data_IF_117606482289
#
_entry.id   IF_117606482289
#
_cell.length_a   1.000
_cell.length_b   1.000
_cell.length_c   1.000
_cell.angle_alpha   90.00
_cell.angle_beta   90.00
_cell.angle_gamma   90.00
#
_symmetry.space_group_name_H-M   'P 1'
#
loop_
_entity.id
_entity.type
_entity.pdbx_description
1 polymer ?
#
# COMPACT_ATOMS: atom_id res chain seq x y z
N UNK A 1 35.80 24.07 50.14
CA UNK A 1 35.74 24.52 48.68
C UNK A 1 35.41 23.04 48.30
N UNK A 2 34.95 22.30 48.26
CA UNK A 2 34.16 20.76 47.40
C UNK A 2 32.16 21.18 47.35
N UNK A 3 32.14 21.35 46.01
CA UNK A 3 30.65 21.84 45.61
C UNK A 3 29.86 20.73 45.40
N UNK A 4 28.90 20.69 45.84
CA UNK A 4 28.10 19.11 45.66
C UNK A 4 28.44 19.00 43.55
N UNK A 5 28.53 17.91 43.08
CA UNK A 5 28.53 17.40 41.70
C UNK A 5 26.68 17.39 41.26
N UNK A 6 26.83 18.62 40.51
CA UNK A 6 25.82 19.10 39.51
C UNK A 6 25.02 17.81 39.14
N UNK A 7 24.18 16.73 39.66
CA UNK A 7 23.31 15.76 38.36
C UNK A 7 23.38 16.44 37.26
N UNK A 8 23.55 16.11 35.94
CA UNK A 8 22.93 16.64 34.98
C UNK A 8 22.13 15.59 34.28
N UNK A 9 20.57 15.49 34.84
CA UNK A 9 19.61 14.58 34.14
C UNK A 9 19.90 15.19 32.48
N UNK A 10 19.72 14.11 31.64
CA UNK A 10 20.03 14.44 30.36
C UNK A 10 18.43 14.52 29.88
N UNK A 11 17.92 15.29 29.11
CA UNK A 11 16.53 15.71 29.01
C UNK A 11 15.98 14.32 28.02
N UNK A 12 14.53 13.61 28.43
CA UNK A 12 14.10 13.13 27.72
C UNK A 12 14.19 12.96 25.80
N UNK A 13 13.92 14.02 26.01
CA UNK A 13 14.51 15.10 24.30
C UNK A 13 16.05 14.34 23.45
N UNK A 14 16.88 14.47 24.70
CA UNK A 14 18.48 14.16 24.28
C UNK A 14 18.36 12.34 23.73
N UNK A 15 17.95 11.69 24.76
CA UNK A 15 17.58 10.31 24.77
C UNK A 15 16.65 9.99 24.01
N UNK A 16 16.07 10.74 23.16
CA UNK A 16 15.07 10.26 21.78
C UNK A 16 15.61 10.84 20.45
N UNK A 17 16.58 11.96 20.41
CA UNK A 17 17.91 11.73 19.60
C UNK A 17 18.89 11.04 19.18
N UNK A 18 18.97 10.63 20.39
CA UNK A 18 20.17 9.75 20.65
C UNK A 18 19.74 8.42 20.34
N UNK A 19 18.66 7.88 20.48
CA UNK A 19 17.29 6.41 20.32
C UNK A 19 17.25 6.49 18.57
N UNK A 20 17.12 7.43 17.99
CA UNK A 20 16.62 7.70 16.71
C UNK A 20 18.06 7.54 15.70
N UNK A 21 19.58 8.06 16.48
CA UNK A 21 20.38 7.96 15.74
C UNK A 21 20.97 6.48 15.27
N UNK A 22 20.71 5.72 16.94
CA UNK A 22 20.85 4.33 17.21
C UNK A 22 20.22 3.74 15.85
N UNK A 23 18.49 3.79 15.90
CA UNK A 23 17.83 3.46 15.34
C UNK A 23 18.58 3.73 13.39
N UNK A 24 19.21 4.56 12.94
CA UNK A 24 19.96 4.75 12.23
C UNK A 24 20.86 4.50 11.74
N UNK A 25 21.76 3.87 12.47
CA UNK A 25 22.82 3.21 12.24
C UNK A 25 22.32 0.98 12.08
N UNK A 26 21.35 0.88 12.99
CA UNK A 26 20.96 -0.19 13.03
C UNK A 26 20.41 -0.39 11.94
N UNK A 27 19.52 0.21 10.57
CA UNK A 27 19.05 0.09 9.38
C UNK A 27 19.95 0.08 8.38
N UNK A 28 20.79 0.78 8.54
CA UNK A 28 22.60 0.93 7.48
C UNK A 28 22.96 -0.37 7.76
N UNK A 29 23.41 -0.81 9.08
CA UNK A 29 23.71 -2.11 9.33
C UNK A 29 23.00 -3.71 8.78
N UNK A 30 21.58 -3.32 8.78
CA UNK A 30 20.65 -4.08 8.00
C UNK A 30 20.75 -4.47 6.78
N UNK A 31 20.56 -3.01 5.93
CA UNK A 31 21.20 -2.70 4.99
C UNK A 31 21.99 -3.35 4.20
N UNK A 32 23.46 -3.21 4.56
CA UNK A 32 24.78 -3.92 4.15
C UNK A 32 24.65 -5.54 4.52
N UNK A 33 23.60 -5.92 5.11
CA UNK A 33 23.79 -7.20 5.37
C UNK A 33 22.54 -7.81 4.13
N UNK A 34 21.55 -7.20 3.94
CA UNK A 34 21.09 -7.50 2.99
C UNK A 34 21.73 -7.17 1.69
N UNK A 35 22.22 -6.33 1.40
CA UNK A 35 23.28 -6.22 0.10
C UNK A 35 24.15 -7.26 0.09
N UNK A 36 25.14 -8.12 1.26
CA UNK A 36 25.56 -9.33 1.18
C UNK A 36 25.10 -10.39 0.82
N UNK A 37 23.82 -10.75 1.43
CA UNK A 37 22.93 -11.93 0.74
C UNK A 37 22.40 -11.71 -0.52
N UNK A 38 22.27 -10.71 -0.75
CA UNK A 38 21.97 -10.80 -2.46
C UNK A 38 23.10 -10.25 -3.48
N UNK A 39 24.01 -10.17 -3.09
CA UNK A 39 25.45 -9.89 -3.65
C UNK A 39 26.49 -11.50 -3.56
N UNK A 40 25.82 -12.60 -2.66
CA UNK A 40 25.83 -13.99 -2.91
C UNK A 40 27.25 -14.00 -1.62
N UNK A 41 27.05 -12.91 -1.04
CA UNK A 41 28.44 -13.11 -0.05
C UNK A 41 28.37 -13.64 0.79
N UNK A 42 27.15 -13.66 1.50
CA UNK A 42 26.52 -14.37 2.38
C UNK A 42 25.56 -14.91 2.23
N UNK A 43 25.50 -16.37 2.52
CA UNK A 43 24.54 -17.21 2.61
C UNK A 43 25.28 -18.45 1.25
N UNK A 44 25.53 -19.97 2.08
CA UNK A 44 25.65 -20.73 1.16
C UNK A 44 24.99 -21.73 -0.32
N UNK A 45 26.05 -22.00 -0.87
CA UNK A 45 25.34 -22.25 -2.66
C UNK A 45 24.06 -22.35 -3.17
N UNK A 46 22.52 -22.84 -2.03
CA UNK A 46 21.87 -22.63 -2.47
C UNK A 46 21.33 -21.46 -2.43
N UNK A 47 21.46 -20.16 -2.10
CA UNK A 47 21.21 -18.93 -2.15
C UNK A 47 21.42 -18.35 -3.27
N UNK A 48 22.48 -18.60 -4.26
CA UNK A 48 22.60 -18.41 -5.42
C UNK A 48 21.85 -19.10 -6.61
N UNK A 49 21.23 -19.59 -7.11
CA UNK A 49 20.36 -20.19 -7.69
C UNK A 49 18.49 -19.21 -7.85
N UNK A 50 18.80 -18.01 -8.15
CA UNK A 50 17.52 -17.62 -8.53
C UNK A 50 17.28 -16.56 -8.50
N UNK A 51 18.23 -15.35 -7.92
CA UNK A 51 18.57 -13.76 -7.64
C UNK A 51 19.06 -13.06 -8.24
N UNK A 52 17.63 -12.88 -9.64
CA UNK A 52 17.91 -11.36 -10.16
C UNK A 52 17.07 -10.47 -9.40
N UNK A 53 17.34 -9.57 -8.44
CA UNK A 53 16.72 -8.43 -8.03
C UNK A 53 15.15 -8.23 -7.72
N UNK A 54 14.82 -9.25 -7.26
CA UNK A 54 13.19 -9.11 -7.18
C UNK A 54 12.79 -10.11 -6.38
N UNK A 55 13.20 -10.36 -5.12
CA UNK A 55 12.77 -11.39 -3.95
C UNK A 55 12.03 -10.86 -2.96
N UNK A 56 12.21 -11.87 -1.77
CA UNK A 56 11.76 -11.00 -0.72
C UNK A 56 13.22 -10.19 0.34
N UNK A 57 14.11 -10.98 -0.43
CA UNK A 57 15.95 -9.69 0.04
C UNK A 57 15.70 -8.51 -0.64
N UNK A 58 15.41 -8.25 -2.07
CA UNK A 58 15.14 -7.50 -2.27
C UNK A 58 14.03 -6.17 -2.09
N UNK A 59 13.12 -6.70 -2.01
CA UNK A 59 12.14 -6.07 -0.97
C UNK A 59 12.51 -5.74 -0.30
N UNK A 60 13.02 -6.51 0.65
CA UNK A 60 13.53 -5.78 1.97
C UNK A 60 14.51 -5.20 2.41
N UNK A 61 15.08 -5.39 1.34
CA UNK A 61 16.56 -4.13 0.82
C UNK A 61 16.09 -3.16 0.59
N UNK A 62 14.61 -3.02 -0.08
CA UNK A 62 14.04 -1.53 -0.88
C UNK A 62 13.48 -1.08 0.32
N UNK A 63 12.68 -1.50 1.23
CA UNK A 63 12.32 -1.25 2.33
C UNK A 63 13.27 -0.61 3.45
N UNK A 64 14.73 -1.22 3.67
CA UNK A 64 15.55 -0.97 4.94
C UNK A 64 16.24 0.52 4.42
N UNK A 65 16.24 0.32 2.90
CA UNK A 65 16.72 1.71 2.07
C UNK A 65 15.84 2.65 2.60
N UNK A 66 14.55 2.97 2.37
CA UNK A 66 13.52 3.82 2.58
C UNK A 66 13.36 4.35 4.15
N UNK A 67 13.55 3.48 4.90
CA UNK A 67 13.75 3.02 6.56
C UNK A 67 15.30 4.27 6.98
N UNK A 68 16.34 4.14 5.95
CA UNK A 68 17.17 4.63 6.43
C UNK A 68 16.81 6.20 6.04
N UNK A 69 16.36 6.59 5.00
CA UNK A 69 16.21 7.93 4.69
C UNK A 69 15.03 8.93 5.68
N UNK A 70 14.30 7.98 6.06
CA UNK A 70 13.02 8.82 6.71
C UNK A 70 13.58 8.86 8.40
N UNK A 71 14.54 7.75 8.88
CA UNK A 71 15.32 7.85 10.18
C UNK A 71 16.47 9.22 10.58
N UNK A 72 16.92 9.25 8.71
CA UNK A 72 18.37 10.39 8.71
C UNK A 72 17.28 11.87 8.36
N UNK A 73 16.09 11.94 8.21
CA UNK A 73 15.22 13.28 7.92
C UNK A 73 14.62 13.54 9.54
N UNK A 74 14.18 12.48 10.00
CA UNK A 74 13.55 12.66 11.88
C UNK A 74 14.82 13.19 12.65
N UNK A 75 16.04 12.50 11.86
CA UNK A 75 17.29 12.88 12.64
C UNK A 75 17.67 14.67 12.51
N UNK A 76 17.76 14.62 11.23
CA UNK A 76 17.48 16.07 10.95
C UNK A 76 16.38 17.37 11.24
N UNK A 77 15.61 16.96 11.82
CA UNK A 77 13.81 17.50 12.15
C UNK A 77 14.44 17.35 13.60
N UNK A 78 15.07 16.69 14.20
CA UNK A 78 15.19 16.49 16.03
C UNK A 78 16.61 17.33 16.32
N UNK A 79 17.10 17.88 14.79
CA UNK A 79 18.46 18.27 14.71
C UNK A 79 18.96 19.98 14.78
N UNK A 80 18.02 20.17 14.23
CA UNK A 80 17.88 21.82 14.60
C UNK A 80 17.76 22.38 15.81
N UNK A 81 18.90 23.55 15.66
CA UNK A 81 19.36 24.22 17.10
C UNK A 81 18.43 24.18 18.30
N UNK A 82 18.78 23.45 19.31
CA UNK A 82 18.34 24.19 21.07
C UNK A 82 17.02 24.26 21.47
N UNK A 83 15.88 24.32 20.23
CA UNK A 83 14.59 24.17 20.61
C UNK A 83 13.54 23.54 20.12
N UNK A 84 13.17 23.00 21.17
CA UNK A 84 12.10 21.66 21.25
C UNK A 84 10.94 22.16 19.84
N UNK A 85 11.18 20.96 18.58
CA UNK A 85 10.23 20.87 17.63
C UNK A 85 9.19 21.30 17.75
N UNK A 86 8.50 22.01 16.58
CA UNK A 86 7.26 22.72 16.52
C UNK A 86 6.28 21.68 16.40
N UNK A 87 5.09 21.80 16.66
CA UNK A 87 3.96 20.79 16.71
C UNK A 87 4.06 19.90 15.31
N UNK A 88 3.93 20.98 14.30
CA UNK A 88 4.01 20.22 12.70
C UNK A 88 5.61 18.99 12.59
N UNK A 89 6.82 19.60 12.69
CA UNK A 89 7.75 19.23 13.05
C UNK A 89 7.51 17.61 14.05
N UNK A 90 7.34 17.72 15.46
CA UNK A 90 6.81 16.71 15.83
C UNK A 90 5.89 15.33 15.36
N UNK A 91 4.98 16.38 14.47
CA UNK A 91 4.16 15.16 13.72
C UNK A 91 4.84 14.54 12.74
N UNK A 92 5.73 14.81 11.36
CA UNK A 92 6.52 14.50 10.85
C UNK A 92 7.29 13.62 11.54
N UNK A 93 8.26 14.21 12.60
CA UNK A 93 9.09 12.90 13.31
C UNK A 93 8.57 11.85 14.05
N UNK A 94 7.33 12.06 14.49
CA UNK A 94 6.54 10.65 14.14
C UNK A 94 5.95 9.86 13.90
N UNK A 95 5.54 10.13 12.31
CA UNK A 95 4.74 9.85 11.38
C UNK A 95 6.30 8.95 10.59
N UNK A 96 7.60 9.52 10.32
CA UNK A 96 8.76 9.14 9.89
C UNK A 96 9.09 7.81 10.53
N UNK A 97 9.19 7.76 11.74
CA UNK A 97 9.28 6.59 13.05
C UNK A 97 8.57 5.58 13.00
N UNK A 98 7.37 5.88 12.40
CA UNK A 98 6.12 4.88 12.31
C UNK A 98 6.02 4.36 11.39
N UNK A 99 6.64 4.95 9.75
CA UNK A 99 6.79 4.45 9.35
C UNK A 99 8.01 3.36 9.00
N UNK A 100 8.97 3.90 9.60
CA UNK A 100 10.54 2.84 10.03
C UNK A 100 9.90 1.64 10.69
N UNK A 101 8.90 1.67 11.22
CA UNK A 101 8.25 0.21 12.16
C UNK A 101 7.97 -0.51 11.41
N UNK A 102 6.75 -0.05 10.27
CA UNK A 102 6.16 -0.83 9.43
C UNK A 102 7.03 -1.02 8.60
N UNK A 103 7.55 -0.64 7.99
CA UNK A 103 8.53 -0.86 6.58
C UNK A 103 9.64 -1.98 7.29
N UNK A 104 10.15 -2.21 8.74
CA UNK A 104 11.02 -3.38 9.28
C UNK A 104 9.86 -4.59 9.57
N UNK A 105 8.64 -4.48 9.45
CA UNK A 105 7.78 -5.67 10.02
C UNK A 105 7.33 -6.31 8.35
N UNK A 106 7.40 -4.97 7.61
CA UNK A 106 6.82 -5.68 6.22
C UNK A 106 8.12 -6.76 5.80
N UNK A 107 9.21 -6.35 5.50
CA UNK A 107 10.70 -6.64 5.74
C UNK A 107 10.49 -8.14 6.51
N UNK A 108 10.32 -8.23 7.67
CA UNK A 108 10.82 -9.32 8.61
C UNK A 108 9.17 -10.06 8.21
N UNK A 109 7.91 -10.15 8.13
CA UNK A 109 6.92 -10.93 7.50
C UNK A 109 7.48 -11.50 6.12
N UNK A 110 7.63 -10.75 5.26
CA UNK A 110 7.88 -11.01 3.57
C UNK A 110 9.34 -12.02 3.53
N UNK A 111 10.01 -11.88 4.62
CA UNK A 111 11.15 -12.86 4.74
C UNK A 111 11.01 -14.19 5.06
N UNK A 112 10.06 -14.11 6.70
CA UNK A 112 9.59 -15.61 7.07
C UNK A 112 8.74 -16.17 6.00
N UNK A 113 8.00 -15.60 5.33
CA UNK A 113 6.68 -16.40 4.34
C UNK A 113 7.87 -17.01 2.92
N UNK A 114 9.42 -16.19 3.11
CA UNK A 114 10.14 -16.85 2.07
C UNK A 114 10.42 -18.52 2.46
N UNK A 115 10.34 -19.36 1.28
CA UNK A 115 11.08 -20.60 1.03
C UNK A 115 12.35 -20.75 0.53
N UNK A 116 13.30 -19.87 0.80
CA UNK A 116 14.28 -19.65 0.39
C UNK A 116 15.50 -20.07 1.80
N UNK A 117 15.24 -20.52 2.98
CA UNK A 117 15.61 -20.93 4.21
C UNK A 117 15.95 -19.74 5.15
N UNK A 118 16.08 -20.21 6.28
CA UNK A 118 16.76 -19.24 7.44
C UNK A 118 17.78 -18.65 6.91
N UNK A 119 17.57 -17.06 7.30
CA UNK A 119 18.54 -15.93 7.00
C UNK A 119 18.71 -15.66 9.21
N UNK A 120 19.70 -17.08 9.79
CA UNK A 120 19.60 -16.02 11.15
C UNK A 120 20.00 -14.77 11.63
N UNK A 121 21.26 -14.63 10.82
CA UNK A 121 22.09 -13.30 11.04
C UNK A 121 20.93 -11.95 10.99
N UNK A 122 19.98 -12.60 9.73
CA UNK A 122 19.02 -11.24 9.16
C UNK A 122 17.90 -11.17 10.34
N UNK A 123 16.93 -12.31 10.43
CA UNK A 123 16.46 -12.51 11.13
C UNK A 123 16.47 -11.47 12.82
N UNK A 124 18.26 -11.98 13.34
CA UNK A 124 18.65 -11.47 14.31
C UNK A 124 18.51 -9.87 14.16
N UNK A 125 19.26 -9.53 13.12
CA UNK A 125 19.59 -7.86 13.04
C UNK A 125 17.73 -7.52 12.91
N UNK A 126 17.07 -8.49 12.06
CA UNK A 126 15.56 -7.33 12.02
C UNK A 126 15.00 -7.46 13.12
N UNK A 127 14.83 -8.41 13.94
CA UNK A 127 14.53 -8.52 15.70
C UNK A 127 14.85 -7.55 16.70
N UNK A 128 16.26 -6.99 16.42
CA UNK A 128 16.53 -6.64 17.15
C UNK A 128 16.24 -4.94 16.69
N UNK A 129 16.35 -4.79 15.41
CA UNK A 129 15.73 -3.88 14.77
C UNK A 129 14.02 -3.15 15.00
N UNK A 130 13.64 -4.31 15.12
CA UNK A 130 12.22 -3.94 15.55
C UNK A 130 11.71 -3.30 16.94
N UNK A 131 12.44 -4.33 17.88
CA UNK A 131 12.57 -4.05 19.44
C UNK A 131 13.23 -1.85 19.59
N UNK A 132 14.31 -2.36 18.65
CA UNK A 132 14.96 -0.92 18.48
C UNK A 132 13.86 0.40 17.87
N UNK A 133 13.78 0.19 17.08
CA UNK A 133 12.80 1.36 16.43
C UNK A 133 11.17 1.41 17.18
N UNK A 134 10.74 0.50 17.87
CA UNK A 134 9.72 0.39 18.76
C UNK A 134 10.16 1.44 19.56
N UNK A 135 11.21 0.78 20.31
CA UNK A 135 11.56 1.65 21.71
C UNK A 135 11.60 3.30 21.37
N UNK A 136 12.59 3.35 19.75
CA UNK A 136 12.58 4.68 19.66
C UNK A 136 11.49 5.28 19.36
N UNK A 137 10.76 4.91 19.06
CA UNK A 137 9.44 5.67 18.68
C UNK A 137 8.48 6.52 19.84
N UNK A 138 8.74 5.57 20.84
CA UNK A 138 8.24 5.69 22.61
C UNK A 138 9.00 6.82 22.66
N UNK A 139 10.57 6.62 23.01
CA UNK A 139 11.14 7.81 23.17
C UNK A 139 11.03 9.17 22.85
N UNK A 140 10.85 9.12 21.57
CA UNK A 140 10.12 9.96 20.78
C UNK A 140 8.64 10.66 20.79
N UNK A 141 7.70 10.00 20.86
CA UNK A 141 6.74 10.50 21.73
C UNK A 141 6.81 10.98 23.27
N UNK A 142 7.16 10.57 23.79
CA UNK A 142 7.65 11.11 25.45
C UNK A 142 8.22 12.19 25.17
N UNK A 143 9.15 12.15 24.32
CA UNK A 143 10.00 13.93 24.63
C UNK A 143 9.23 14.62 23.85
N UNK A 144 8.53 14.42 22.87
CA UNK A 144 7.79 15.54 22.14
C UNK A 144 6.47 15.68 22.80
N UNK A 145 6.00 15.18 23.75
CA UNK A 145 4.97 15.02 24.69
C UNK A 145 4.90 16.38 26.00
N UNK A 146 4.21 17.68 25.35
CA UNK A 146 3.75 18.08 26.55
C UNK A 146 2.94 19.73 26.32
N UNK A 147 2.10 19.59 25.74
CA UNK A 147 0.69 20.74 25.72
C UNK A 147 -0.56 20.37 26.38
N UNK A 148 -0.79 21.15 27.26
CA UNK A 148 -1.80 21.16 28.81
C UNK A 148 -2.71 20.46 29.34
N UNK A 149 -2.97 19.88 29.87
CA UNK A 149 -3.59 19.65 31.10
C UNK A 149 -3.27 18.87 32.32
N UNK A 150 -3.51 20.28 33.04
CA UNK A 150 -3.52 18.89 34.43
C UNK A 150 -4.53 18.12 35.02
N UNK A 151 -3.89 16.55 35.23
CA UNK A 151 -4.64 15.68 36.13
C UNK A 151 -3.64 14.71 36.93
N UNK A 152 -4.12 14.61 38.30
CA UNK A 152 -3.22 13.85 39.08
C UNK A 152 -2.38 12.43 38.99
N UNK A 153 -0.82 12.62 39.82
CA UNK A 153 -0.43 11.52 40.11
C UNK A 153 -1.10 10.04 40.81
N UNK A 154 -1.22 9.06 40.12
CA UNK A 154 -2.03 7.83 40.14
C UNK A 154 -2.20 6.78 39.77
N UNK A 155 -1.43 6.44 38.66
CA UNK A 155 -1.60 5.56 37.35
C UNK A 155 -0.88 4.68 36.90
N UNK A 156 0.79 4.85 37.89
CA UNK A 156 1.65 4.50 37.35
C UNK A 156 1.69 2.68 37.36
N UNK A 157 1.00 1.89 36.77
CA UNK A 157 1.61 0.71 36.70
C UNK A 157 0.86 -0.01 35.38
N UNK A 158 -0.32 0.23 35.08
CA UNK A 158 -1.43 -0.08 34.25
C UNK A 158 -1.25 0.33 32.69
N UNK A 159 -0.30 0.99 32.12
CA UNK A 159 -0.08 1.61 30.93
C UNK A 159 1.30 0.92 30.29
N UNK A 160 1.78 -0.38 30.82
CA UNK A 160 2.66 -1.22 30.11
C UNK A 160 2.44 -2.19 29.88
N UNK A 161 1.37 -3.02 30.18
CA UNK A 161 0.49 -4.10 29.54
C UNK A 161 -0.70 -3.84 28.56
N UNK A 162 -1.24 -2.53 28.54
CA UNK A 162 -2.39 -2.18 27.27
C UNK A 162 -0.95 -1.60 26.17
N UNK A 163 0.12 -1.29 26.04
CA UNK A 163 1.10 -1.15 25.52
C UNK A 163 1.65 -1.98 24.45
N UNK A 164 1.74 -2.87 24.87
CA UNK A 164 1.91 -4.50 23.96
C UNK A 164 0.57 -4.82 23.41
N UNK A 165 -0.41 -4.82 23.94
CA UNK A 165 -1.56 -5.02 22.75
C UNK A 165 -2.60 -3.38 21.92
N UNK A 166 -1.50 -2.28 22.40
CA UNK A 166 -2.37 -1.56 21.71
C UNK A 166 -1.04 -0.87 21.23
N UNK A 167 0.45 -1.15 20.56
CA UNK A 167 1.06 -1.49 19.31
C UNK A 167 0.30 -1.64 18.23
N UNK A 168 -0.83 -2.32 18.20
CA UNK A 168 -1.26 -2.32 16.81
C UNK A 168 -2.21 -0.70 16.75
N UNK A 169 -1.78 -0.21 15.43
CA UNK A 169 -2.43 1.00 15.32
C UNK A 169 -1.62 2.52 15.58
N UNK A 170 -0.82 3.01 15.07
CA UNK A 170 -0.49 4.13 14.68
C UNK A 170 -0.58 4.60 13.24
N UNK A 171 -1.66 4.58 12.63
CA UNK A 171 -1.99 5.14 11.51
C UNK A 171 -2.79 7.06 11.84
N UNK A 172 -2.82 7.26 10.85
CA UNK A 172 -3.58 8.72 10.96
C UNK A 172 -4.77 7.84 10.89
N UNK A 173 -5.61 7.68 12.09
CA UNK A 173 -7.08 7.44 12.52
C UNK A 173 -7.55 8.75 13.11
N UNK A 174 -8.44 9.13 12.30
CA UNK A 174 -9.37 10.14 12.77
C UNK A 174 -10.28 9.03 13.89
N UNK A 175 -10.13 8.57 15.19
CA UNK A 175 -10.76 7.84 16.03
C UNK A 175 -11.60 8.76 16.46
N UNK A 176 -12.54 8.78 16.52
CA UNK A 176 -13.66 9.33 17.30
C UNK A 176 -14.68 8.66 17.75
N UNK A 177 -15.16 8.39 19.12
CA UNK A 177 -16.15 7.39 19.52
C UNK A 177 -17.13 7.90 19.06
N UNK A 178 -18.27 7.76 18.21
CA UNK A 178 -19.62 8.14 17.78
C UNK A 178 -19.89 9.33 16.71
N UNK A 179 -19.80 9.04 15.72
CA UNK A 179 -19.56 10.38 14.61
C UNK A 179 -19.45 9.43 12.95
N UNK A 180 -20.61 9.74 12.52
CA UNK A 180 -20.40 9.39 11.01
C UNK A 180 -19.71 10.22 10.01
N UNK A 181 -18.54 10.16 9.66
CA UNK A 181 -17.60 11.54 8.83
C UNK A 181 -17.58 10.70 7.83
N UNK A 182 -19.36 11.75 7.09
CA UNK A 182 -18.99 11.95 5.87
C UNK A 182 -17.47 12.79 5.34
N UNK A 183 -16.96 13.02 4.54
CA UNK A 183 -16.28 13.56 4.19
C UNK A 183 -14.99 13.42 2.67
N UNK A 184 -14.36 14.47 2.67
CA UNK A 184 -13.68 14.56 1.35
C UNK A 184 -11.96 14.47 2.18
N UNK A 185 -10.89 13.72 1.55
CA UNK A 185 -9.29 13.59 1.53
C UNK A 185 -8.75 14.65 0.72
N UNK A 186 -8.64 15.43 0.54
CA UNK A 186 -7.83 16.45 -1.04
C UNK A 186 -6.13 16.79 -0.25
N UNK A 187 -5.58 15.64 -1.13
CA UNK A 187 -3.76 15.77 -1.03
C UNK A 187 -3.73 16.63 -2.32
N UNK A 188 -2.97 18.23 -1.47
CA UNK A 188 -2.84 18.74 -2.71
C UNK A 188 -1.60 19.15 -2.80
N UNK A 189 -0.53 18.44 -4.13
CA UNK A 189 0.50 18.82 -4.34
C UNK A 189 1.02 20.23 -5.19
N UNK A 190 1.12 21.07 -4.69
CA UNK A 190 2.16 22.19 -5.02
C UNK A 190 3.20 22.06 -5.01
N UNK A 191 4.02 22.54 -5.96
CA UNK A 191 4.97 22.46 -6.39
C UNK A 191 6.10 22.21 -4.79
N UNK A 192 7.21 21.54 -4.96
CA UNK A 192 8.20 21.28 -4.32
C UNK A 192 9.17 20.59 -5.26
N UNK A 193 10.30 21.38 -5.74
CA UNK A 193 11.12 20.78 -6.78
C UNK A 193 12.32 19.98 -6.05
N UNK A 194 12.03 19.15 -5.79
CA UNK A 194 13.61 18.21 -4.61
C UNK A 194 12.45 16.84 -3.95
N UNK A 195 12.30 16.01 -4.81
CA UNK A 195 12.54 14.42 -3.91
C UNK A 195 11.77 13.13 -5.37
N UNK A 196 12.67 12.15 -5.24
CA UNK A 196 12.79 10.96 -6.13
C UNK A 196 11.44 10.50 -5.48
N UNK A 197 10.68 10.94 -4.70
CA UNK A 197 9.78 9.99 -4.02
C UNK A 197 8.42 9.77 -4.76
N UNK A 198 7.77 8.49 -5.38
CA UNK A 198 6.51 8.79 -5.81
C UNK A 198 5.26 9.40 -5.26
N UNK A 199 4.74 10.86 -5.00
CA UNK A 199 3.64 11.41 -4.53
C UNK A 199 2.75 10.49 -4.08
N UNK A 200 2.86 9.75 -3.11
CA UNK A 200 1.53 8.97 -2.03
C UNK A 200 0.85 9.97 -1.98
N UNK A 201 -0.74 9.53 -1.94
CA UNK A 201 -1.41 10.37 -0.98
C UNK A 201 -2.17 9.78 0.09
N UNK A 202 -2.86 9.16 1.19
CA UNK A 202 -3.42 8.36 1.89
C UNK A 202 -2.51 6.67 2.11
N UNK A 203 -2.06 7.10 2.73
CA UNK A 203 -1.14 5.34 3.19
C UNK A 203 -1.86 4.15 4.21
N UNK A 204 -2.34 3.23 3.90
CA UNK A 204 -3.42 2.01 5.01
C UNK A 204 -2.27 1.22 5.10
N UNK A 205 -1.66 0.63 6.20
CA UNK A 205 -0.81 -0.07 6.58
C UNK A 205 -1.58 -0.95 7.87
N UNK A 206 -2.90 -0.20 8.58
CA UNK A 206 -3.30 -0.98 9.89
C UNK A 206 -4.52 -2.53 9.14
N UNK A 207 -4.34 -3.38 9.86
CA UNK A 207 -4.99 -4.80 9.29
C UNK A 207 -6.36 -3.80 9.73
N UNK A 208 -7.23 -4.94 8.89
CA UNK A 208 -8.85 -4.48 9.38
C UNK A 208 -9.33 -3.27 9.11
N UNK A 209 -8.82 -1.91 8.74
CA UNK A 209 -9.31 -0.80 8.36
C UNK A 209 -10.81 -0.83 7.45
N UNK A 210 -11.27 0.12 8.37
CA UNK A 210 -12.67 0.24 7.20
C UNK A 210 -12.70 1.94 7.20
N UNK A 211 -13.34 1.77 5.62
CA UNK A 211 -13.86 3.30 5.62
C UNK A 211 -15.31 3.63 5.08
N UNK A 212 -15.60 4.12 5.35
CA UNK A 212 -17.32 4.31 4.73
C UNK A 212 -17.74 5.22 4.26
N UNK A 213 -17.82 6.11 3.17
CA UNK A 213 -18.39 7.57 2.79
C UNK A 213 -17.93 8.12 2.78
N UNK A 214 -16.52 7.89 2.09
CA UNK A 214 -14.77 8.94 2.29
C UNK A 214 -14.10 8.89 0.66
N UNK A 215 -14.27 10.12 0.66
CA UNK A 215 -13.69 10.65 -1.13
C UNK A 215 -11.97 10.77 -0.80
N UNK A 216 -11.12 9.83 -1.02
CA UNK A 216 -9.54 10.09 -1.33
C UNK A 216 -9.32 10.66 -2.78
N UNK A 217 -8.50 12.21 -2.89
CA UNK A 217 -7.94 12.65 -3.86
C UNK A 217 -6.88 13.46 -4.06
N UNK A 218 -6.29 12.63 -5.13
CA UNK A 218 -5.04 13.43 -5.69
C UNK A 218 -5.14 14.61 -6.67
N UNK A 219 -4.78 15.24 -6.72
CA UNK A 219 -4.91 16.77 -7.81
C UNK A 219 -3.80 16.98 -8.12
N UNK A 220 -2.61 16.45 -8.32
CA UNK A 220 -1.50 16.67 -8.94
C UNK A 220 -1.66 16.94 -10.46
N UNK A 221 -2.61 16.26 -11.28
CA UNK A 221 -3.46 16.14 -12.39
C UNK A 221 -2.33 15.43 -13.60
N UNK A 222 -2.40 14.87 -14.49
CA UNK A 222 -2.59 14.08 -15.61
C UNK A 222 -1.00 14.41 -15.72
N UNK A 223 -0.55 16.02 -15.79
CA UNK A 223 0.79 16.28 -16.13
C UNK A 223 1.99 15.77 -15.47
N UNK A 224 1.70 15.25 -14.51
CA UNK A 224 2.58 14.75 -13.20
C UNK A 224 2.72 13.20 -13.16
N UNK A 225 2.28 13.07 -14.09
CA UNK A 225 1.98 11.36 -13.74
C UNK A 225 1.55 10.46 -12.89
N UNK A 226 2.52 9.62 -12.29
CA UNK A 226 2.20 9.28 -11.23
C UNK A 226 1.94 9.84 -10.13
N UNK A 227 0.60 9.29 -10.00
CA UNK A 227 0.04 10.68 -8.55
C UNK A 227 -0.79 9.82 -7.58
N UNK A 228 -0.85 9.00 -6.66
CA UNK A 228 -1.43 7.76 -5.99
C UNK A 228 -2.39 8.57 -5.22
N UNK A 229 -3.75 8.15 -5.22
CA UNK A 229 -4.70 8.81 -3.84
C UNK A 229 -4.72 7.95 -2.90
N UNK A 230 -5.03 6.83 -2.83
CA UNK A 230 -4.17 5.61 -1.85
C UNK A 230 -3.53 4.49 -2.20
N UNK A 231 -2.53 4.43 -0.90
CA UNK A 231 -1.56 2.97 -1.11
C UNK A 231 -2.66 2.10 -0.11
N UNK A 232 -2.65 1.11 -0.30
CA UNK A 232 -3.00 0.29 0.20
C UNK A 232 -2.58 -1.23 0.47
N UNK A 233 -1.79 -1.13 1.88
CA UNK A 233 -1.01 -2.50 2.24
C UNK A 233 -1.39 -3.27 3.65
N UNK A 234 -2.57 -3.17 3.45
CA UNK A 234 -3.08 -3.96 4.77
C UNK A 234 -4.09 -4.97 4.84
N UNK A 235 -4.04 -5.76 5.28
CA UNK A 235 -4.76 -6.80 5.33
C UNK A 235 -6.64 -6.69 5.79
N UNK A 236 -7.46 -7.52 5.59
CA UNK A 236 -8.97 -8.05 5.71
C UNK A 236 -9.19 -5.98 5.54
N UNK A 237 -8.53 -5.42 4.70
CA UNK A 237 -9.41 -3.82 4.80
C UNK A 237 -10.94 -3.84 3.53
N UNK A 238 -11.91 -2.96 4.05
CA UNK A 238 -12.98 -2.21 3.22
C UNK A 238 -12.90 -1.37 3.24
N UNK A 239 -13.25 -0.92 1.87
CA UNK A 239 -14.12 0.92 1.72
C UNK A 239 -15.55 0.65 1.38
N UNK A 240 -16.08 1.11 1.81
CA UNK A 240 -17.99 1.11 1.57
C UNK A 240 -17.95 2.54 1.21
N UNK A 241 -18.68 2.40 -0.42
CA UNK A 241 -19.30 3.87 -0.31
C UNK A 241 -17.87 4.92 -0.73
N UNK A 242 -16.89 4.51 -0.83
CA UNK A 242 -15.33 5.40 -1.35
C UNK A 242 -15.48 5.92 -2.50
N UNK A 243 -14.98 7.15 -2.90
CA UNK A 243 -14.56 7.81 -3.84
C UNK A 243 -13.06 7.77 -4.09
N UNK A 244 -12.19 7.09 -4.75
CA UNK A 244 -10.86 7.48 -5.18
C UNK A 244 -10.89 8.41 -6.84
N UNK A 245 -9.76 9.76 -6.22
CA UNK A 245 -10.26 10.16 -7.80
C UNK A 245 -8.20 10.42 -8.16
N UNK A 246 -7.88 10.69 -9.09
CA UNK A 246 -6.71 11.06 -9.57
C UNK A 246 -6.66 10.76 -10.96
N UNK A 247 -5.92 10.61 -11.28
CA UNK A 247 -5.18 10.34 -12.86
C UNK A 247 -4.41 9.44 -12.79
N UNK A 248 -3.11 9.01 -13.21
CA UNK A 248 -2.55 7.72 -13.50
C UNK A 248 -2.43 7.48 -12.03
N UNK A 249 -1.84 6.08 -12.02
CA UNK A 249 -1.97 5.19 -10.49
C UNK A 249 -2.80 5.49 -9.20
N UNK A 250 -3.91 6.15 -9.46
CA UNK A 250 -4.78 6.71 -8.49
C UNK A 250 -4.81 5.57 -7.15
N UNK A 251 -5.28 4.00 -7.10
CA UNK A 251 -5.57 3.57 -6.26
C UNK A 251 -4.28 2.29 -6.30
N UNK A 252 -3.39 2.16 -5.48
CA UNK A 252 -2.58 1.39 -5.37
C UNK A 252 -3.31 0.18 -4.41
N UNK A 253 -3.18 -0.73 -5.03
CA UNK A 253 -3.41 -1.98 -4.21
C UNK A 253 -2.18 -3.24 -3.89
N UNK A 254 -1.72 -2.14 -3.11
CA UNK A 254 -0.15 -2.85 -2.77
C UNK A 254 -0.21 -4.52 -2.59
N UNK A 255 -0.88 -4.74 -1.61
CA UNK A 255 -0.41 -6.19 -0.86
C UNK A 255 -1.81 -6.82 -0.32
N UNK A 256 -1.64 -8.03 -0.16
CA UNK A 256 -3.04 -8.46 0.99
C UNK A 256 -4.00 -8.62 0.56
N UNK A 257 -5.41 -8.90 1.61
CA UNK A 257 -6.71 -9.36 1.11
C UNK A 257 -6.86 -7.76 0.87
N UNK A 258 -8.15 -7.38 0.13
CA UNK A 258 -9.09 -5.86 0.12
C UNK A 258 -10.23 -5.97 -0.48
N UNK A 259 -11.38 -5.33 0.11
CA UNK A 259 -12.24 -5.61 -0.03
C UNK A 259 -13.21 -3.79 -0.39
N UNK A 260 -13.49 -3.48 -1.98
CA UNK A 260 -13.90 -2.18 -2.18
C UNK A 260 -15.65 -2.43 -3.00
N UNK A 261 -16.37 -1.97 -2.26
CA UNK A 261 -17.80 -2.47 -2.10
C UNK A 261 -18.44 -0.76 -2.38
N UNK A 262 -19.44 -1.08 -3.53
CA UNK A 262 -19.93 0.80 -3.55
C UNK A 262 -18.95 1.87 -3.67
N UNK A 263 -17.99 1.44 -4.15
CA UNK A 263 -17.00 2.30 -4.38
C UNK A 263 -16.77 3.12 -5.58
N UNK A 264 -16.66 4.78 -5.67
CA UNK A 264 -16.29 4.96 -7.62
C UNK A 264 -14.73 5.13 -7.66
N UNK A 265 -14.34 4.74 -9.09
CA UNK A 265 -12.64 4.83 -9.06
C UNK A 265 -12.61 5.75 -10.18
N UNK A 266 -11.68 6.86 -10.23
CA UNK A 266 -11.67 7.68 -11.32
C UNK A 266 -10.02 7.83 -11.83
N UNK A 267 -9.54 7.47 -12.97
CA UNK A 267 -8.15 7.68 -13.40
C UNK A 267 -7.98 7.86 -14.80
N UNK A 268 -6.57 7.43 -15.59
CA UNK A 268 -6.31 7.57 -16.41
C UNK A 268 -5.49 6.14 -16.74
N UNK A 269 -4.35 5.78 -16.57
CA UNK A 269 -3.37 5.43 -16.80
C UNK A 269 -2.83 4.53 -15.90
N UNK A 270 -3.48 2.82 -15.57
CA UNK A 270 -3.00 2.04 -14.75
C UNK A 270 -3.67 2.71 -13.39
N UNK A 271 -4.86 2.85 -13.74
CA UNK A 271 -5.67 3.61 -12.50
C UNK A 271 -5.74 2.77 -11.36
N UNK A 272 -6.03 1.32 -11.08
CA UNK A 272 -6.00 0.01 -9.97
C UNK A 272 -5.20 -0.09 -10.37
N UNK A 273 -3.54 -0.41 -9.81
CA UNK A 273 -2.60 -1.04 -10.17
C UNK A 273 -2.16 -2.05 -8.70
N UNK A 274 -0.96 -3.04 -8.61
CA UNK A 274 -0.75 -3.53 -7.54
C UNK A 274 -0.72 -5.11 -7.58
N UNK A 275 -0.50 -5.48 -6.34
CA UNK A 275 -0.32 -7.49 -5.76
C UNK A 275 -1.02 -7.96 -4.99
N UNK A 276 -2.14 -6.80 -4.46
CA UNK A 276 -3.35 -7.61 -3.81
C UNK A 276 -3.80 -9.02 -3.86
N UNK A 277 -4.91 -9.33 -3.32
CA UNK A 277 -6.17 -9.84 -3.71
C UNK A 277 -7.09 -9.27 -3.17
N UNK A 278 -7.55 -8.88 -4.40
CA UNK A 278 -8.11 -7.41 -4.23
C UNK A 278 -9.19 -7.51 -5.03
N UNK A 279 -10.85 -7.13 -4.46
CA UNK A 279 -12.08 -7.35 -4.75
C UNK A 279 -12.90 -6.39 -4.89
N UNK A 280 -13.51 -5.81 -6.24
CA UNK A 280 -14.47 -4.81 -6.60
C UNK A 280 -15.80 -5.18 -6.53
N UNK A 281 -16.60 -4.80 -5.80
CA UNK A 281 -17.86 -5.45 -6.01
C UNK A 281 -19.08 -4.02 -5.97
N UNK A 282 -19.65 -3.89 -7.26
CA UNK A 282 -20.46 -3.33 -7.49
C UNK A 282 -20.01 -1.84 -7.32
N UNK A 283 -18.63 -1.61 -7.74
CA UNK A 283 -18.10 -0.16 -8.58
C UNK A 283 -18.03 0.17 -9.07
N UNK A 284 -17.98 1.87 -9.53
CA UNK A 284 -17.93 2.02 -10.89
C UNK A 284 -16.55 2.57 -11.38
N UNK A 285 -15.80 2.08 -12.24
CA UNK A 285 -14.88 2.76 -12.58
C UNK A 285 -14.60 3.34 -14.11
N UNK A 286 -14.45 4.79 -13.38
CA UNK A 286 -14.35 5.79 -14.74
C UNK A 286 -12.88 6.47 -15.85
N UNK A 287 -12.83 5.90 -16.53
CA UNK A 287 -11.86 6.69 -16.92
C UNK A 287 -11.71 7.86 -17.75
N UNK A 288 -11.20 8.47 -17.13
CA UNK A 288 -10.98 10.08 -17.60
C UNK A 288 -10.21 10.58 -19.07
N UNK A 289 -9.99 11.68 -18.89
CA UNK A 289 -9.38 12.13 -19.93
C UNK A 289 -7.63 12.29 -19.92
N UNK A 290 -6.88 11.49 -20.34
CA UNK A 290 -5.03 11.73 -20.26
C UNK A 290 -4.67 12.34 -20.80
N UNK A 291 -3.44 12.72 -20.87
CA UNK A 291 -2.77 13.50 -21.79
C UNK A 291 -2.90 12.96 -23.04
N UNK A 292 -2.59 13.64 -24.07
CA UNK A 292 -2.31 13.63 -25.89
C UNK A 292 -1.62 12.21 -25.90
N UNK A 293 -2.09 11.64 -26.70
CA UNK A 293 -1.12 10.43 -26.86
C UNK A 293 -1.51 9.30 -26.00
N UNK A 294 -1.77 9.65 -24.77
CA UNK A 294 -2.10 8.40 -24.09
C UNK A 294 -2.92 7.66 -24.27
N UNK A 295 -3.33 5.86 -23.47
CA UNK A 295 -5.06 5.56 -23.30
C UNK A 295 -4.92 5.19 -21.95
N UNK A 296 -5.93 5.32 -22.04
CA UNK A 296 -6.61 5.03 -20.29
C UNK A 296 -6.53 3.19 -20.15
N UNK A 297 -5.97 3.30 -18.58
CA UNK A 297 -5.88 1.45 -18.70
C UNK A 297 -6.65 1.22 -16.89
N UNK A 298 -7.58 0.58 -17.00
CA UNK A 298 -8.18 0.38 -15.61
C UNK A 298 -7.74 -0.35 -14.69
N UNK A 299 -6.80 -1.59 -15.22
CA UNK A 299 -6.17 -2.26 -14.46
C UNK A 299 -4.58 -2.61 -14.88
N UNK A 300 -3.76 -2.59 -13.42
CA UNK A 300 -2.19 -3.08 -13.90
C UNK A 300 -1.89 -3.87 -13.15
N UNK A 301 -1.94 -5.00 -13.37
CA UNK A 301 -1.65 -5.94 -12.02
C UNK A 301 -0.59 -6.49 -12.10
N UNK A 302 0.24 -6.83 -10.97
CA UNK A 302 1.83 -6.75 -10.78
C UNK A 302 2.17 -8.19 -10.17
N UNK A 303 1.29 -9.44 -10.22
CA UNK A 303 1.74 -10.62 -9.62
C UNK A 303 3.09 -11.14 -10.43
N UNK A 304 4.13 -11.57 -9.73
CA UNK A 304 5.34 -11.90 -10.25
C UNK A 304 5.60 -13.35 -10.45
N UNK A 305 4.87 -14.17 -9.50
CA UNK A 305 4.91 -15.40 -9.42
C UNK A 305 3.81 -16.56 -9.32
N UNK A 306 4.04 -17.29 -9.91
CA UNK A 306 2.45 -18.28 -10.20
C UNK A 306 1.62 -18.64 -8.96
N UNK A 307 2.57 -18.66 -7.59
CA UNK A 307 2.32 -19.18 -6.18
C UNK A 307 1.59 -18.64 -5.62
N UNK A 308 1.71 -17.24 -6.19
CA UNK A 308 1.10 -15.73 -5.29
C UNK A 308 -0.68 -16.16 -5.29
N UNK A 309 -1.26 -15.97 -4.77
CA UNK A 309 -2.93 -16.16 -4.75
C UNK A 309 -3.38 -14.70 -4.68
N UNK A 310 -2.91 -13.60 -5.31
CA UNK A 310 -2.98 -12.58 -5.36
C UNK A 310 -3.50 -12.14 -7.43
N UNK A 311 -4.22 -11.26 -7.28
CA UNK A 311 -4.90 -11.00 -8.78
C UNK A 311 -6.23 -9.48 -8.21
N UNK A 312 -6.45 -9.05 -9.32
CA UNK A 312 -7.85 -7.73 -9.02
C UNK A 312 -8.44 -8.84 -10.00
N UNK A 313 -9.98 -8.86 -8.90
CA UNK A 313 -11.18 -9.28 -9.63
C UNK A 313 -12.43 -8.16 -9.40
N UNK A 314 -12.75 -7.77 -10.56
CA UNK A 314 -13.85 -7.06 -10.73
C UNK A 314 -15.27 -7.74 -11.19
N UNK A 315 -16.24 -7.49 -10.20
CA UNK A 315 -17.88 -8.24 -9.88
C UNK A 315 -18.36 -7.26 -9.85
N UNK A 316 -19.57 -7.83 -10.76
CA UNK A 316 -20.45 -6.20 -11.23
C UNK A 316 -20.49 -5.28 -10.72
N UNK A 317 -19.45 -4.77 -11.42
CA UNK A 317 -19.02 -3.15 -11.59
C UNK A 317 -19.43 -2.53 -12.72
N UNK A 318 -19.65 -1.55 -12.66
CA UNK A 318 -19.53 -0.59 -14.56
C UNK A 318 -18.25 -0.08 -14.84
N UNK A 319 -17.88 -0.61 -15.61
CA UNK A 319 -16.71 0.02 -16.31
C UNK A 319 -17.26 1.34 -17.52
N UNK A 320 -17.03 2.29 -17.28
CA UNK A 320 -17.03 3.32 -18.21
C UNK A 320 -16.01 4.79 -18.52
N UNK A 321 -16.62 5.78 -19.23
CA UNK A 321 -16.05 6.20 -18.83
C UNK A 321 -16.31 8.15 -18.93
N UNK A 322 -15.98 9.20 -18.06
CA UNK A 322 -16.46 10.42 -17.95
C UNK A 322 -16.65 10.92 -20.01
N UNK A 323 -18.42 11.68 -20.26
CA UNK A 323 -18.64 12.05 -20.90
C UNK A 323 -17.82 12.83 -21.78
N UNK A 324 -16.79 13.63 -21.09
CA UNK A 324 -15.41 14.44 -21.74
C UNK A 324 -14.53 13.57 -22.20
N UNK A 325 -14.36 12.06 -22.19
CA UNK A 325 -13.80 11.66 -22.55
C UNK A 325 -13.97 11.67 -24.30
N UNK A 326 -15.16 11.45 -24.87
CA UNK A 326 -15.17 11.34 -25.75
C UNK A 326 -14.52 10.37 -26.66
N UNK A 327 -13.77 10.96 -27.90
CA UNK A 327 -12.72 10.27 -28.57
C UNK A 327 -11.21 10.45 -28.45
N UNK A 328 -11.01 11.14 -27.50
CA UNK A 328 -9.37 11.62 -26.78
C UNK A 328 -8.66 10.58 -26.85
N UNK A 329 -9.08 9.67 -26.26
CA UNK A 329 -8.18 8.10 -25.61
C UNK A 329 -9.36 6.93 -25.58
N UNK A 330 -8.15 6.17 -26.35
CA UNK A 330 -8.92 4.65 -25.91
C UNK A 330 -8.70 4.18 -24.34
N UNK A 331 -9.87 3.40 -24.02
CA UNK A 331 -9.87 2.82 -22.71
C UNK A 331 -9.43 1.37 -22.76
N UNK A 332 -8.60 0.51 -22.01
CA UNK A 332 -8.45 -0.34 -22.08
C UNK A 332 -8.68 -1.19 -20.45
N UNK A 333 -9.27 -2.59 -20.47
CA UNK A 333 -9.46 -3.28 -19.26
C UNK A 333 -8.51 -3.71 -18.47
N UNK A 334 -7.02 -3.88 -18.97
CA UNK A 334 -6.02 -3.87 -18.27
C UNK A 334 -4.74 -4.28 -19.27
N UNK A 335 -3.59 -4.17 -18.60
CA UNK A 335 -2.38 -4.72 -19.21
C UNK A 335 -1.34 -5.06 -17.94
N UNK A 336 -0.22 -6.15 -18.43
CA UNK A 336 0.25 -6.62 -17.40
C UNK A 336 1.76 -6.09 -17.40
N UNK A 337 1.40 -5.08 -15.83
CA UNK A 337 2.66 -4.90 -15.41
C UNK A 337 3.70 -5.72 -14.70
N UNK A 338 3.35 -7.02 -14.75
CA UNK A 338 4.24 -7.73 -14.56
C UNK A 338 4.06 -9.44 -14.91
N UNK A 339 5.13 -10.12 -15.37
CA UNK A 339 5.11 -11.62 -15.74
C UNK A 339 3.63 -12.75 -15.65
N UNK A 340 3.14 -12.61 -14.25
CA UNK A 340 2.49 -13.58 -13.71
C UNK A 340 0.63 -12.70 -13.61
N UNK A 341 0.56 -11.50 -14.14
CA UNK A 341 -0.66 -10.59 -13.96
C UNK A 341 -1.73 -11.21 -14.05
N UNK A 342 -2.61 -11.16 -13.52
CA UNK A 342 -3.99 -11.67 -13.15
C UNK A 342 -4.94 -10.84 -12.94
N UNK A 343 -6.30 -10.45 -13.53
CA UNK A 343 -7.10 -9.67 -13.52
C UNK A 343 -8.32 -10.26 -14.13
N UNK A 344 -9.22 -9.92 -13.34
CA UNK A 344 -10.92 -10.37 -14.01
C UNK A 344 -11.90 -9.22 -14.14
N UNK A 345 -12.78 -9.79 -14.58
CA UNK A 345 -13.80 -8.75 -15.34
C UNK A 345 -14.74 -9.59 -15.43
N UNK A 346 -15.57 -9.76 -14.56
CA UNK A 346 -17.30 -10.99 -14.24
C UNK A 346 -18.48 -10.16 -14.30
N UNK A 347 -19.41 -10.36 -14.73
CA UNK A 347 -20.56 -10.08 -14.05
C UNK A 347 -21.04 -8.68 -14.09
N UNK A 348 -19.99 -8.11 -15.01
CA UNK A 348 -19.81 -6.33 -14.76
C UNK A 348 -20.27 -5.63 -16.29
N UNK A 349 -20.84 -4.50 -16.10
CA UNK A 349 -21.70 -3.73 -17.18
C UNK A 349 -19.93 -2.66 -18.06
N UNK A 350 -19.66 -3.30 -19.21
CA UNK A 350 -18.69 -2.65 -20.02
C UNK A 350 -19.20 -1.74 -21.01
N UNK A 351 -19.00 -0.40 -20.87
CA UNK A 351 -19.18 0.51 -21.70
C UNK A 351 -18.44 0.59 -23.33
N UNK A 352 -18.93 1.11 -24.29
CA UNK A 352 -18.59 0.91 -25.48
C UNK A 352 -17.12 1.59 -25.33
N UNK A 353 -16.79 2.78 -24.58
CA UNK A 353 -15.33 3.62 -24.50
C UNK A 353 -14.49 2.22 -24.48
N UNK A 354 -14.47 0.89 -24.63
CA UNK A 354 -13.64 0.04 -24.15
C UNK A 354 -13.17 -0.23 -25.61
N UNK A 355 -11.99 -0.30 -26.24
CA UNK A 355 -11.60 -0.95 -26.91
C UNK A 355 -12.00 -2.30 -27.16
N UNK A 356 -12.43 -2.71 -28.65
CA UNK A 356 -12.63 -4.22 -29.01
C UNK A 356 -12.01 -5.29 -28.04
N UNK A 357 -10.08 -4.48 -28.53
CA UNK A 357 -9.23 -5.55 -28.33
C UNK A 357 -8.97 -5.80 -26.71
N UNK A 358 -10.13 -4.95 -25.68
CA UNK A 358 -9.93 -5.41 -24.34
C UNK A 358 -8.77 -4.79 -23.82
N UNK A 359 -7.69 -5.26 -24.03
CA UNK A 359 -6.51 -5.60 -23.13
C UNK A 359 -5.26 -5.03 -23.89
N UNK A 360 -4.50 -4.13 -23.15
CA UNK A 360 -3.26 -3.61 -24.05
C UNK A 360 -2.13 -4.50 -23.40
N UNK A 361 -1.25 -4.69 -24.42
CA UNK A 361 0.44 -4.90 -24.54
C UNK A 361 0.94 -3.84 -23.32
N UNK A 362 1.82 -4.61 -22.41
CA UNK A 362 3.08 -3.73 -21.53
C UNK A 362 3.86 -3.26 -22.75
N UNK A 363 4.24 -1.79 -23.09
CA UNK A 363 5.02 -1.17 -23.82
C UNK A 363 5.28 -1.57 -25.46
N UNK A 364 4.11 -2.19 -25.78
CA UNK A 364 4.23 -2.89 -27.22
C UNK A 364 5.01 -4.05 -27.32
N UNK A 365 5.18 -4.76 -26.17
CA UNK A 365 5.65 -6.43 -26.24
C UNK A 365 4.38 -7.07 -25.80
N UNK A 366 4.81 -8.24 -26.65
CA UNK A 366 3.79 -9.50 -26.53
C UNK A 366 3.36 -9.86 -25.04
N UNK A 367 1.93 -9.73 -24.40
CA UNK A 367 1.77 -10.37 -23.76
C UNK A 367 2.31 -11.67 -23.08
N UNK A 368 2.80 -11.59 -21.85
CA UNK A 368 3.59 -13.16 -21.45
C UNK A 368 2.26 -14.17 -21.29
N UNK A 369 2.67 -15.53 -22.06
CA UNK A 369 1.49 -16.20 -22.05
C UNK A 369 1.45 -16.57 -20.87
N UNK A 370 2.18 -16.37 -19.62
CA UNK A 370 1.52 -17.02 -18.32
C UNK A 370 0.69 -15.74 -16.98
N UNK A 371 -0.06 -15.33 -17.70
CA UNK A 371 -0.59 -14.05 -17.42
C UNK A 371 -2.44 -14.79 -17.36
N UNK A 372 -2.99 -14.11 -16.45
CA UNK A 372 -4.72 -14.92 -16.71
C UNK A 372 -5.30 -13.47 -16.28
N UNK A 373 -6.13 -13.39 -17.88
CA UNK A 373 -7.02 -12.27 -18.03
C UNK A 373 -8.22 -12.96 -18.22
N UNK A 374 -9.56 -12.78 -17.44
CA UNK A 374 -10.51 -13.72 -17.52
C UNK A 374 -11.71 -12.72 -17.56
N UNK A 375 -12.47 -12.84 -18.85
CA UNK A 375 -13.89 -11.85 -19.10
C UNK A 375 -14.97 -13.39 -18.79
N UNK A 376 -15.88 -12.87 -18.05
CA UNK A 376 -17.12 -14.32 -17.17
C UNK A 376 -18.75 -13.22 -17.41
N UNK A 377 -19.37 -13.73 -18.30
CA UNK A 377 -20.58 -12.86 -18.25
C UNK A 377 -20.43 -11.38 -18.23
N UNK A 378 -20.06 -10.97 -18.79
CA UNK A 378 -20.17 -9.28 -18.98
C UNK A 378 -21.25 -8.76 -19.80
N UNK A 379 -21.74 -7.62 -20.08
CA UNK A 379 -22.84 -7.08 -20.44
C UNK A 379 -22.07 -5.65 -20.95
N UNK A 380 -23.25 -5.17 -21.54
CA UNK A 380 -23.14 -3.91 -22.44
C UNK A 380 -22.51 -3.60 -23.67
N UNK A 381 -22.09 -2.72 -24.25
CA UNK A 381 -21.89 -2.02 -25.89
C UNK A 381 -20.28 -2.60 -25.80
N UNK A 382 -19.62 -2.30 -25.10
CA UNK A 382 -17.66 -3.12 -24.90
C UNK A 382 -17.56 -4.24 -24.29
N UNK A 383 -18.77 -5.25 -23.98
CA UNK A 383 -18.69 -6.38 -23.47
C UNK A 383 -18.51 -7.40 -24.49
N UNK A 384 -18.76 -7.11 -26.17
CA UNK A 384 -18.28 -8.15 -27.14
C UNK A 384 -17.05 -8.59 -27.46
N UNK A 385 -16.58 -9.56 -26.87
CA UNK A 385 -15.39 -10.26 -26.86
C UNK A 385 -14.74 -11.23 -28.79
N UNK A 386 -15.58 -10.48 -29.48
CA UNK A 386 -15.33 -11.10 -30.58
C UNK A 386 -13.71 -10.30 -31.20
N UNK A 387 -13.66 -9.26 -30.66
CA UNK A 387 -12.22 -8.54 -31.31
C UNK A 387 -11.46 -8.55 -29.95
N UNK A 388 -11.35 -9.36 -29.32
CA UNK A 388 -10.49 -9.24 -28.00
C UNK A 388 -9.56 -10.02 -28.57
N UNK A 389 -8.12 -9.87 -28.03
CA UNK A 389 -6.64 -10.00 -28.15
C UNK A 389 -6.44 -11.65 -28.29
N UNK A 390 -6.14 -12.07 -28.66
CA UNK A 390 -5.93 -13.77 -29.14
C UNK A 390 -4.43 -14.09 -28.45
N UNK A 391 -3.76 -13.49 -26.86
CA UNK A 391 -3.38 -14.24 -26.42
C UNK A 391 -3.23 -15.43 -25.37
N UNK A 392 -2.46 -16.04 -25.07
CA UNK A 392 -2.44 -17.46 -24.91
C UNK A 392 -3.21 -17.55 -22.91
N UNK A 393 -2.97 -15.96 -22.33
CA UNK A 393 -3.01 -15.92 -20.94
C UNK A 393 -4.58 -14.92 -21.08
N UNK A 394 -5.30 -14.73 -22.32
CA UNK A 394 -6.77 -14.33 -22.26
C UNK A 394 -7.69 -15.52 -22.54
N UNK A 395 -8.35 -15.28 -21.25
CA UNK A 395 -9.77 -16.66 -20.99
C UNK A 395 -11.38 -16.01 -21.24
N UNK A 396 -11.90 -16.81 -21.88
CA UNK A 396 -13.32 -16.41 -21.45
C UNK A 396 -13.76 -17.78 -20.87
N UNK A 397 -14.28 -17.49 -18.82
CA UNK A 397 -13.91 -18.19 -18.23
C UNK A 397 -15.17 -18.93 -18.28
N UNK A 398 -15.61 -20.48 -17.57
CA UNK A 398 -16.87 -20.89 -17.63
C UNK A 398 -17.22 -20.09 -15.90
N UNK A 399 -18.41 -20.73 -15.57
CA UNK A 399 -18.32 -20.78 -14.26
C UNK A 399 -17.54 -21.29 -13.25
N UNK A 400 -16.67 -22.38 -13.53
CA UNK A 400 -15.97 -23.12 -12.28
C UNK A 400 -14.63 -22.28 -12.10
N UNK A 401 -14.52 -21.63 -13.06
CA UNK A 401 -13.22 -20.77 -13.13
C UNK A 401 -13.53 -19.49 -12.84
N UNK A 402 -14.76 -18.86 -12.70
CA UNK A 402 -15.12 -17.70 -12.43
C UNK A 402 -15.86 -18.01 -10.77
N UNK A 403 -15.97 -18.83 -10.70
CA UNK A 403 -16.15 -19.15 -8.99
C UNK A 403 -14.87 -18.99 -7.96
N UNK A 404 -13.41 -19.18 -8.76
CA UNK A 404 -12.13 -18.93 -8.07
C UNK A 404 -12.10 -17.68 -7.77
N UNK A 405 -12.36 -16.62 -8.30
CA UNK A 405 -12.39 -15.35 -8.05
C UNK A 405 -13.31 -14.42 -7.43
N UNK A 406 -14.31 -15.38 -7.00
CA UNK A 406 -16.07 -14.72 -6.09
C UNK A 406 -15.06 -14.46 -4.89
N UNK A 407 -15.73 -13.05 -3.81
CA UNK A 407 -15.17 -12.79 -3.19
C UNK A 407 -14.62 -14.13 -1.56
N UNK A 408 -15.89 -14.73 -1.61
CA UNK A 408 -15.60 -15.85 -0.58
C UNK A 408 -13.97 -17.19 -1.05
N UNK A 409 -14.45 -17.10 -2.34
CA UNK A 409 -12.85 -18.21 -2.48
C UNK A 409 -11.85 -17.27 -2.98
N UNK A 410 -11.76 -16.50 -3.47
CA UNK A 410 -10.40 -15.48 -3.60
C UNK A 410 -9.81 -15.08 -2.60
N UNK A 411 -11.05 -14.69 -1.46
CA UNK A 411 -10.36 -13.69 -0.08
C UNK A 411 -9.92 -15.00 0.57
N UNK A 412 -10.83 -15.86 0.74
CA UNK A 412 -10.79 -17.09 1.88
C UNK A 412 -11.44 -16.56 2.98
N UNK A 413 -12.87 -16.40 2.87
CA UNK A 413 -14.61 -16.30 4.14
C UNK A 413 -15.15 -15.24 4.59
N UNK A 414 -16.09 -15.50 4.83
CA UNK A 414 -16.98 -14.07 5.53
C UNK A 414 -16.60 -13.65 6.88
N UNK A 415 -15.45 -14.55 7.15
CA UNK A 415 -15.41 -14.07 8.92
C UNK A 415 -15.05 -12.35 9.28
N UNK A 416 -14.15 -12.02 8.56
CA UNK A 416 -14.30 -10.24 8.68
C UNK A 416 -14.95 -9.75 7.90
N UNK A 417 -15.61 -10.02 6.96
CA UNK A 417 -16.93 -9.50 6.30
C UNK A 417 -18.05 -9.47 7.22
N UNK A 418 -18.45 -10.41 7.49
CA UNK A 418 -19.61 -10.51 8.46
C UNK A 418 -20.08 -10.12 9.50
N UNK A 419 -19.16 -9.48 10.38
CA UNK A 419 -18.88 -8.49 11.46
C UNK A 419 -19.34 -7.37 11.12
N UNK A 420 -19.29 -6.34 9.91
CA UNK A 420 -19.33 -5.23 9.37
C UNK A 420 -20.37 -4.75 9.09
N UNK A 421 -21.49 -5.69 9.24
CA UNK A 421 -22.65 -4.87 8.83
C UNK A 421 -22.55 -4.54 7.08
N UNK A 422 -22.00 -4.32 6.78
CA UNK A 422 -21.31 -4.28 5.06
C UNK A 422 -21.73 -4.94 4.36
N UNK A 423 -22.98 -4.84 3.06
CA UNK A 423 -23.56 -5.53 1.96
C UNK A 423 -22.48 -6.14 1.12
N UNK A 424 -22.19 -7.35 1.42
CA UNK A 424 -21.51 -8.04 -0.03
C UNK A 424 -22.11 -9.85 -0.89
N UNK A 425 -21.62 -10.16 -2.32
CA UNK A 425 -22.25 -11.29 -2.06
C UNK A 425 -20.84 -12.42 -2.40
N UNK A 426 -21.26 -13.20 -1.63
CA UNK A 426 -19.63 -14.17 -1.49
C UNK A 426 -19.45 -15.09 -2.57
N UNK A 427 -20.80 -15.17 -3.23
CA UNK A 427 -19.96 -16.07 -5.03
C UNK A 427 -20.99 -15.33 -6.37
N UNK A 428 -20.91 -16.00 -7.47
CA UNK A 428 -21.57 -15.58 -8.42
C UNK A 428 -22.93 -14.52 -8.11
N UNK A 429 -23.33 -13.69 -8.78
CA UNK A 429 -24.74 -12.99 -8.77
C UNK A 429 -25.55 -13.99 -9.82
#
# INVERSE_FOLDING_TARGET
MLSPLRSRTSSQYEYGKYSVRQALRQVRRTAALLDGYLAGRLGGAKAHRGVGGGGALGDCRELAGLSAEYLAEAQAELGRRAARPDAAAAGRVRALMSAVVTNQQTCYDGLLASRDGSFPELQGSLANGTQLYGVSLGLVNTALGRSSAAGNAGDHLLLAFEILNAARTLAVVFRWSNFTATGRITVDLRAEPRRRAQPDGAAVNGERFIAVGITFENTAGAAKYQAVAVRNSADLTIFYRCSFLGYQDTLYVHTLRQFYRDCDVYGTVDFIFGNAAAVFQNCNLYARVPLPGQSNVVTAQGRTMPEQATGISIHNCTVSAVPELGRAAKTFLGRPWKAYSRTVFMQSFIDGAVDPAGWLEWNGALAPSTIYYGEFQNYGTGADTAGRVKWPGFSLMNSDDALNFTLFNFTATDAWLSSTRIPYNSGLL
#
